data_IF_325491893981
#
_entry.id   IF_325491893981
#
_cell.length_a   1.000
_cell.length_b   1.000
_cell.length_c   1.000
_cell.angle_alpha   90.00
_cell.angle_beta   90.00
_cell.angle_gamma   90.00
#
_symmetry.space_group_name_H-M   'P 1'
#
loop_
_entity.id
_entity.type
_entity.pdbx_description
1 polymer ?
#
# COMPACT_ATOMS: atom_id res chain seq x y z
N UNK A 1 -46.08 -42.58 -18.13
CA UNK A 1 -47.00 -43.09 -19.29
C UNK A 1 -47.27 -41.77 -20.36
N UNK A 2 -46.38 -41.89 -21.38
CA UNK A 2 -47.69 -41.08 -22.48
C UNK A 2 -47.74 -39.59 -22.37
N UNK A 3 -47.28 -38.13 -23.19
CA UNK A 3 -47.30 -38.57 -24.56
C UNK A 3 -47.35 -36.96 -24.80
N UNK A 4 -46.25 -35.90 -25.21
CA UNK A 4 -45.99 -35.94 -27.33
C UNK A 4 -46.50 -35.31 -27.74
N UNK A 5 -46.13 -33.97 -28.33
CA UNK A 5 -46.38 -33.02 -28.91
C UNK A 5 -47.60 -32.58 -29.38
N UNK A 6 -47.06 -31.15 -29.45
CA UNK A 6 -47.47 -30.65 -31.03
C UNK A 6 -46.61 -29.43 -31.30
N UNK A 7 -45.71 -29.16 -32.48
CA UNK A 7 -45.80 -27.67 -32.92
C UNK A 7 -46.66 -27.01 -34.02
N UNK A 8 -46.63 -25.49 -33.92
CA UNK A 8 -46.69 -24.92 -35.53
C UNK A 8 -47.03 -23.46 -35.34
N UNK A 9 -45.89 -22.67 -35.43
CA UNK A 9 -45.71 -22.15 -36.83
C UNK A 9 -47.44 -20.79 -36.51
N UNK A 10 -46.46 -19.62 -36.58
CA UNK A 10 -46.95 -18.56 -37.49
C UNK A 10 -46.06 -16.94 -37.81
N UNK A 11 -45.26 -17.48 -38.62
CA UNK A 11 -44.86 -15.80 -38.99
C UNK A 11 -45.24 -14.78 -39.14
N UNK A 12 -45.24 -13.34 -38.36
CA UNK A 12 -45.74 -12.41 -38.96
C UNK A 12 -44.17 -11.76 -39.56
N UNK A 13 -44.39 -10.97 -40.35
CA UNK A 13 -42.98 -10.02 -40.78
C UNK A 13 -43.74 -8.27 -40.43
N UNK A 14 -43.06 -7.32 -40.34
CA UNK A 14 -43.31 -6.49 -39.68
C UNK A 14 -41.59 -5.61 -40.25
N UNK A 15 -41.57 -4.78 -41.09
CA UNK A 15 -41.05 -4.05 -42.02
C UNK A 15 -40.66 -3.20 -40.74
N UNK A 16 -39.50 -2.43 -40.51
CA UNK A 16 -39.00 -1.63 -39.68
C UNK A 16 -38.64 -0.67 -41.10
N UNK A 17 -38.52 0.99 -40.51
CA UNK A 17 -38.28 1.82 -41.99
C UNK A 17 -36.69 2.29 -41.62
N UNK A 18 -35.79 2.26 -42.73
CA UNK A 18 -34.88 2.74 -42.50
C UNK A 18 -34.78 4.42 -41.93
N UNK A 19 -33.32 4.70 -40.89
CA UNK A 19 -33.56 5.75 -40.30
C UNK A 19 -32.16 5.98 -41.03
N UNK A 20 -31.66 7.14 -41.53
CA UNK A 20 -30.61 7.72 -42.17
C UNK A 20 -29.68 7.74 -41.59
N UNK A 21 -28.57 7.76 -41.49
CA UNK A 21 -26.81 8.24 -41.28
C UNK A 21 -26.58 9.53 -40.95
N UNK A 22 -26.89 10.54 -40.38
CA UNK A 22 -26.20 11.46 -40.58
C UNK A 22 -24.71 11.80 -39.78
N UNK A 23 -24.03 12.53 -39.94
CA UNK A 23 -22.16 12.40 -39.90
C UNK A 23 -21.89 12.83 -38.48
N UNK A 24 -21.27 11.74 -37.51
CA UNK A 24 -20.28 12.61 -36.38
C UNK A 24 -19.51 13.72 -36.80
N UNK A 25 -20.45 14.92 -36.21
CA UNK A 25 -19.83 16.34 -35.97
C UNK A 25 -19.95 17.11 -34.67
N UNK A 26 -19.52 16.52 -33.63
CA UNK A 26 -19.64 17.14 -31.92
C UNK A 26 -19.37 16.73 -31.53
N UNK A 27 -18.19 16.20 -30.87
CA UNK A 27 -17.16 15.86 -29.82
C UNK A 27 -16.09 15.90 -29.64
N UNK A 28 -15.66 17.57 -30.18
CA UNK A 28 -14.56 18.11 -29.74
C UNK A 28 -14.68 19.44 -29.08
N UNK A 29 -15.37 19.90 -27.92
CA UNK A 29 -15.85 21.06 -27.25
C UNK A 29 -15.98 21.32 -25.59
N UNK A 30 -15.66 19.72 -25.44
CA UNK A 30 -16.08 20.02 -23.78
C UNK A 30 -14.74 19.35 -23.36
N UNK A 31 -13.28 19.07 -23.94
CA UNK A 31 -12.36 18.88 -22.94
C UNK A 31 -11.53 19.88 -23.09
N UNK A 32 -11.56 20.81 -23.29
CA UNK A 32 -10.83 21.80 -23.34
C UNK A 32 -11.32 23.22 -22.01
N UNK A 33 -12.19 23.10 -21.86
CA UNK A 33 -12.68 23.77 -20.45
C UNK A 33 -12.48 23.75 -19.02
N UNK A 34 -11.43 22.26 -19.06
CA UNK A 34 -11.42 22.01 -17.37
C UNK A 34 -10.11 22.44 -17.22
N UNK A 35 -9.16 22.88 -18.15
CA UNK A 35 -7.43 23.29 -18.01
C UNK A 35 -7.23 24.64 -17.95
N UNK A 36 -8.26 25.65 -17.43
CA UNK A 36 -7.89 27.20 -17.58
C UNK A 36 -8.47 27.67 -16.22
N UNK A 37 -8.31 27.50 -14.97
CA UNK A 37 -8.32 28.32 -13.86
C UNK A 37 -8.08 28.23 -12.57
N UNK A 38 -6.24 27.90 -12.50
CA UNK A 38 -5.47 27.56 -11.37
C UNK A 38 -4.64 28.75 -11.71
N UNK A 39 -4.74 29.87 -11.27
CA UNK A 39 -4.32 30.83 -10.96
C UNK A 39 -2.85 30.92 -9.47
N UNK A 40 -2.05 30.61 -9.72
CA UNK A 40 -1.17 30.45 -8.31
C UNK A 40 -1.07 31.68 -8.03
N UNK A 41 -1.55 32.07 -6.89
CA UNK A 41 -1.16 32.88 -6.02
C UNK A 41 0.11 32.76 -5.33
N UNK A 42 0.63 33.85 -5.58
CA UNK A 42 1.95 33.52 -4.35
C UNK A 42 1.52 34.58 -3.10
N UNK A 43 1.61 33.18 -2.06
CA UNK A 43 1.92 33.94 -1.35
C UNK A 43 3.44 33.89 -0.49
N UNK A 44 3.72 35.00 -0.12
CA UNK A 44 4.99 35.36 0.57
C UNK A 44 5.20 34.54 1.73
N UNK A 45 5.82 33.37 1.86
CA UNK A 45 6.72 32.80 3.13
C UNK A 45 7.50 33.70 3.88
N UNK A 46 6.95 34.15 4.94
CA UNK A 46 8.35 34.68 5.84
C UNK A 46 8.14 33.69 7.15
N UNK A 47 9.89 33.96 6.82
CA UNK A 47 11.18 33.42 7.60
C UNK A 47 10.40 32.21 8.66
N UNK A 48 11.08 30.93 8.15
CA UNK A 48 11.79 30.15 8.87
C UNK A 48 12.87 30.04 8.80
N UNK A 49 14.20 30.84 9.62
CA UNK A 49 15.64 30.45 9.62
C UNK A 49 15.89 29.19 9.22
N UNK A 50 15.83 28.49 8.11
CA UNK A 50 17.01 27.44 7.64
C UNK A 50 18.56 27.29 8.28
N UNK A 51 19.27 27.05 8.32
CA UNK A 51 20.77 27.20 8.89
C UNK A 51 21.45 27.41 7.27
N UNK A 52 21.94 28.07 7.21
CA UNK A 52 22.79 28.56 5.73
C UNK A 52 23.19 27.58 5.16
N UNK A 53 23.15 27.35 3.82
CA UNK A 53 23.66 25.75 3.10
C UNK A 53 25.37 26.19 2.81
N UNK A 54 26.02 25.71 3.83
CA UNK A 54 27.26 25.83 3.34
C UNK A 54 27.49 25.87 1.81
N UNK A 55 28.42 26.25 0.95
CA UNK A 55 28.51 26.57 -0.29
C UNK A 55 29.30 25.24 -0.66
N UNK A 56 28.51 24.30 -0.99
CA UNK A 56 28.76 23.11 -2.41
C UNK A 56 29.32 23.50 -3.49
N UNK A 57 30.47 23.30 -3.81
CA UNK A 57 30.72 23.23 -4.94
C UNK A 57 30.04 22.97 -6.45
N UNK A 58 29.23 23.93 -7.38
CA UNK A 58 28.48 23.44 -8.17
C UNK A 58 29.79 23.39 -9.00
N UNK A 59 29.50 22.71 -10.77
CA UNK A 59 29.98 22.79 -11.59
C UNK A 59 29.32 23.80 -12.30
N UNK A 60 30.09 24.63 -13.20
CA UNK A 60 29.91 25.55 -14.34
C UNK A 60 28.42 26.04 -14.20
N UNK A 61 27.52 24.53 -14.42
CA UNK A 61 25.95 24.93 -14.44
C UNK A 61 25.21 24.55 -13.47
N UNK A 62 25.76 24.71 -12.51
CA UNK A 62 25.11 25.16 -10.74
C UNK A 62 24.50 23.82 -10.56
N UNK A 63 25.09 22.67 -10.92
CA UNK A 63 24.84 21.74 -10.67
C UNK A 63 25.60 20.80 -9.25
N UNK A 64 25.01 20.33 -7.98
CA UNK A 64 26.23 19.67 -7.05
C UNK A 64 26.71 18.40 -7.83
N UNK A 65 27.83 18.32 -7.20
CA UNK A 65 28.64 17.80 -7.61
C UNK A 65 28.37 16.18 -7.66
N UNK A 66 28.00 15.30 -8.77
CA UNK A 66 27.79 14.00 -8.53
C UNK A 66 28.67 13.21 -7.63
N UNK A 67 29.06 12.16 -6.75
CA UNK A 67 29.69 12.03 -5.90
C UNK A 67 29.44 10.83 -5.57
N UNK A 68 28.21 9.90 -6.09
CA UNK A 68 27.83 8.42 -5.56
C UNK A 68 27.45 7.93 -6.47
N UNK A 69 27.90 6.62 -7.01
CA UNK A 69 27.39 6.38 -8.07
C UNK A 69 26.62 4.44 -7.75
N UNK A 70 25.32 4.34 -7.94
CA UNK A 70 25.14 3.10 -7.43
C UNK A 70 24.67 2.27 -9.05
N UNK A 71 24.94 1.42 -7.89
CA UNK A 71 25.24 0.25 -9.51
C UNK A 71 24.26 -1.00 -9.11
N UNK A 72 23.33 -1.47 -10.66
CA UNK A 72 22.40 -2.73 -10.00
C UNK A 72 23.79 -3.77 -10.53
N UNK A 73 23.47 -4.97 -9.93
CA UNK A 73 24.18 -5.91 -10.46
C UNK A 73 23.33 -7.31 -10.12
N UNK A 74 23.14 -7.84 -10.95
CA UNK A 74 22.56 -9.33 -10.98
C UNK A 74 23.07 -10.53 -10.68
N UNK A 75 22.83 -11.66 -10.80
CA UNK A 75 23.18 -12.80 -10.69
C UNK A 75 23.91 -13.25 -11.10
N UNK A 76 24.14 -12.72 -12.51
CA UNK A 76 25.32 -13.31 -13.42
C UNK A 76 26.97 -12.04 -13.33
N UNK A 77 26.22 -11.42 -12.05
CA UNK A 77 27.36 -10.58 -11.20
C UNK A 77 28.89 -9.60 -12.30
N UNK A 78 29.73 -9.34 -12.59
CA UNK A 78 30.36 -8.43 -12.49
C UNK A 78 30.18 -8.39 -14.69
N UNK A 79 30.08 -10.58 -14.83
CA UNK A 79 30.18 -10.06 -16.43
C UNK A 79 28.66 -9.35 -16.87
N UNK A 80 27.57 -9.78 -16.39
CA UNK A 80 26.43 -8.70 -16.53
C UNK A 80 26.60 -7.24 -16.58
N UNK A 81 27.28 -7.10 -15.97
CA UNK A 81 27.15 -5.67 -16.47
C UNK A 81 27.47 -4.53 -16.78
N UNK A 82 26.48 -3.54 -17.18
CA UNK A 82 26.55 -2.49 -18.66
C UNK A 82 28.44 -1.81 -18.43
N UNK A 83 28.62 -1.64 -19.51
CA UNK A 83 30.41 -1.26 -20.19
C UNK A 83 30.23 0.30 -19.13
N UNK A 84 29.21 1.42 -18.77
CA UNK A 84 29.46 2.45 -17.61
C UNK A 84 29.06 2.13 -16.73
N UNK A 85 28.46 1.10 -15.71
CA UNK A 85 28.16 0.41 -14.90
C UNK A 85 30.15 -0.63 -14.43
N UNK A 86 30.46 -0.73 -15.02
CA UNK A 86 31.89 -1.40 -15.01
C UNK A 86 32.64 -0.16 -14.66
N UNK A 87 32.98 0.75 -15.72
CA UNK A 87 33.55 1.83 -15.80
C UNK A 87 33.57 2.68 -14.40
N UNK A 88 32.51 2.80 -13.61
CA UNK A 88 32.11 3.20 -12.70
C UNK A 88 32.50 2.80 -11.19
N UNK A 89 33.04 1.29 -11.43
CA UNK A 89 33.15 0.36 -10.58
C UNK A 89 35.01 0.48 -10.51
N UNK A 90 35.57 0.64 -11.85
CA UNK A 90 36.73 1.19 -12.00
C UNK A 90 37.59 2.16 -11.40
N UNK A 91 36.72 3.48 -11.39
CA UNK A 91 36.89 4.32 -11.52
C UNK A 91 36.73 5.03 -9.93
N UNK A 92 35.67 3.84 -9.34
CA UNK A 92 35.81 4.32 -7.65
C UNK A 92 36.90 4.07 -6.76
N UNK A 93 37.09 4.80 -5.75
CA UNK A 93 37.61 5.19 -4.37
C UNK A 93 37.25 3.84 -3.29
N UNK A 94 36.03 3.81 -3.59
CA UNK A 94 35.49 2.97 -2.58
C UNK A 94 33.93 1.87 -3.04
N UNK A 95 34.09 0.83 -3.11
CA UNK A 95 32.78 0.34 -3.28
C UNK A 95 32.10 -0.02 -2.16
N UNK A 96 31.06 -0.01 -1.41
CA UNK A 96 30.08 -0.74 -0.73
C UNK A 96 29.21 -1.77 -1.46
N UNK A 97 28.48 -2.80 -0.38
CA UNK A 97 27.90 -3.41 -1.02
C UNK A 97 27.57 -4.74 0.09
N UNK A 98 26.62 -5.35 -0.18
CA UNK A 98 26.33 -6.66 0.76
C UNK A 98 27.53 -7.44 0.40
N UNK A 99 27.84 -8.85 1.35
CA UNK A 99 28.86 -9.51 1.15
C UNK A 99 28.93 -10.18 0.09
N UNK A 100 27.82 -10.75 -0.77
CA UNK A 100 27.44 -11.34 -1.74
C UNK A 100 27.94 -10.68 -3.02
N UNK A 101 27.31 -9.38 -2.75
CA UNK A 101 27.77 -8.81 -4.33
C UNK A 101 29.19 -7.90 -4.58
N UNK A 102 29.84 -7.84 -3.53
CA UNK A 102 31.28 -7.78 -2.94
C UNK A 102 32.57 -8.85 -3.71
N UNK A 103 31.87 -10.02 -3.41
CA UNK A 103 32.68 -11.21 -4.14
C UNK A 103 32.43 -11.72 -5.45
N UNK A 104 31.18 -11.02 -5.98
CA UNK A 104 31.30 -10.81 -7.39
C UNK A 104 32.10 -10.39 -7.96
N UNK A 105 32.78 -9.42 -7.52
CA UNK A 105 33.84 -8.35 -8.40
C UNK A 105 35.26 -9.04 -8.31
N UNK A 106 35.28 -8.61 -9.25
CA UNK A 106 37.29 -9.21 -9.68
C UNK A 106 38.32 -8.64 -9.13
N UNK A 107 39.51 -9.40 -8.56
CA UNK A 107 40.57 -9.04 -7.75
C UNK A 107 41.10 -8.25 -8.35
N UNK A 108 40.71 -7.40 -9.33
CA UNK A 108 41.97 -6.35 -10.02
C UNK A 108 40.89 -5.40 -9.85
N UNK A 109 39.99 -5.17 -9.39
CA UNK A 109 39.35 -3.81 -8.92
C UNK A 109 40.13 -3.13 -7.59
N UNK A 110 40.71 -2.00 -7.65
CA UNK A 110 41.80 -1.55 -6.99
C UNK A 110 40.96 -0.82 -5.71
N UNK A 111 39.68 -0.41 -5.85
CA UNK A 111 39.18 0.06 -5.11
C UNK A 111 38.42 -0.49 -3.56
N UNK A 112 38.39 0.33 -2.53
CA UNK A 112 38.06 -0.16 -1.25
C UNK A 112 37.07 -0.86 -1.03
N UNK A 113 36.74 -2.05 -0.40
CA UNK A 113 35.53 -2.73 -0.31
C UNK A 113 34.40 -2.48 0.86
N UNK A 114 34.05 -1.92 1.12
CA UNK A 114 33.29 -1.55 2.50
C UNK A 114 31.79 -2.88 2.21
N UNK A 115 31.67 -3.15 3.75
CA UNK A 115 29.84 -4.08 3.53
C UNK A 115 29.45 -3.09 4.71
N UNK A 116 27.87 -3.17 4.31
CA UNK A 116 27.10 -2.35 5.53
C UNK A 116 27.41 -2.81 6.59
N UNK A 117 27.45 -1.91 7.79
CA UNK A 117 27.22 -2.24 9.15
C UNK A 117 26.21 -3.19 9.71
N UNK A 118 26.00 -3.65 10.60
CA UNK A 118 25.20 -4.63 11.43
C UNK A 118 24.84 -4.06 12.52
N UNK A 119 23.88 -3.66 12.83
CA UNK A 119 22.86 -2.83 12.22
C UNK A 119 22.71 -2.15 10.85
N UNK A 120 21.95 -2.14 9.65
CA UNK A 120 22.32 -1.04 8.86
C UNK A 120 22.14 -0.06 9.07
N UNK A 121 23.59 0.58 8.41
CA UNK A 121 23.91 2.61 8.76
C UNK A 121 24.54 2.97 7.20
N UNK A 122 23.76 4.25 6.92
CA UNK A 122 24.44 4.79 6.46
C UNK A 122 25.75 5.94 6.25
N UNK A 123 25.75 6.14 7.81
CA UNK A 123 26.86 6.96 7.89
C UNK A 123 27.85 7.23 7.66
N UNK A 124 28.43 5.54 7.66
CA UNK A 124 30.15 5.18 7.02
C UNK A 124 30.30 5.64 5.68
N UNK A 125 28.98 5.90 4.74
CA UNK A 125 28.82 6.25 3.17
C UNK A 125 29.01 7.65 2.89
N UNK A 126 28.09 8.24 4.28
CA UNK A 126 28.28 9.62 4.07
C UNK A 126 29.27 10.06 4.41
N UNK A 127 30.29 9.73 5.06
CA UNK A 127 31.88 10.34 5.52
C UNK A 127 32.51 10.11 4.27
N UNK A 128 32.59 9.78 2.77
CA UNK A 128 33.62 9.35 1.88
C UNK A 128 33.08 10.24 0.51
N UNK A 129 31.99 11.34 1.08
CA UNK A 129 31.92 12.73 -0.09
C UNK A 129 33.03 13.05 -1.29
N UNK A 130 34.01 13.23 -0.53
CA UNK A 130 35.12 13.63 -0.85
C UNK A 130 35.76 13.27 -2.49
N UNK A 131 35.60 11.51 -2.45
CA UNK A 131 35.93 10.51 -3.21
C UNK A 131 35.00 9.71 -3.96
N UNK A 132 35.54 9.30 -5.36
CA UNK A 132 34.10 8.73 -6.42
C UNK A 132 33.70 7.70 -5.54
N UNK A 133 32.58 7.80 -5.01
CA UNK A 133 32.04 6.38 -4.23
C UNK A 133 30.75 5.29 -5.22
N UNK A 134 30.66 4.08 -5.23
CA UNK A 134 30.11 3.39 -6.04
C UNK A 134 29.53 2.50 -4.63
N UNK A 135 28.07 2.29 -5.17
CA UNK A 135 27.13 1.78 -4.00
C UNK A 135 26.75 0.30 -5.20
N UNK A 136 26.79 -1.14 -4.80
CA UNK A 136 26.22 -2.19 -5.34
C UNK A 136 24.66 -2.72 -4.83
N UNK A 137 23.92 -2.30 -5.35
CA UNK A 137 22.27 -3.10 -5.23
C UNK A 137 22.01 -4.35 -6.31
N UNK A 138 21.17 -5.28 -6.08
CA UNK A 138 20.41 -6.54 -6.71
C UNK A 138 19.94 -5.85 -7.38
N UNK A 139 19.53 -5.97 -8.47
CA UNK A 139 19.07 -5.57 -9.77
C UNK A 139 18.76 -4.15 -10.03
N UNK A 140 17.61 -3.66 -10.24
CA UNK A 140 17.45 -2.50 -10.09
C UNK A 140 17.68 -1.28 -8.37
N UNK A 141 18.40 -0.60 -8.51
CA UNK A 141 18.62 -0.05 -7.01
C UNK A 141 17.27 0.75 -6.59
N UNK A 142 16.24 1.50 -7.33
CA UNK A 142 15.24 2.03 -6.98
C UNK A 142 13.92 1.42 -6.75
N UNK A 143 14.09 -0.52 -7.14
CA UNK A 143 13.27 -1.42 -7.21
C UNK A 143 12.94 -1.92 -5.88
N UNK A 144 13.01 -1.89 -4.47
CA UNK A 144 13.05 -2.32 -3.33
C UNK A 144 13.97 -2.45 -2.84
N UNK A 145 15.11 -1.48 -3.47
CA UNK A 145 16.45 -1.53 -3.13
C UNK A 145 17.13 -0.42 -2.43
N UNK A 146 18.31 -0.65 -1.94
CA UNK A 146 19.21 0.57 -1.17
C UNK A 146 19.16 2.07 -2.07
N UNK A 147 18.90 2.17 -3.67
CA UNK A 147 18.83 3.77 -3.89
C UNK A 147 17.59 4.40 -3.70
N UNK A 148 16.71 3.32 -3.65
CA UNK A 148 15.76 4.30 -2.97
C UNK A 148 15.97 5.17 -1.88
N UNK A 149 16.37 4.18 -0.75
CA UNK A 149 16.61 4.90 0.66
C UNK A 149 18.33 5.93 0.33
N UNK A 150 19.00 5.66 -0.21
CA UNK A 150 20.25 6.58 -0.10
C UNK A 150 19.39 7.66 -1.01
N UNK A 151 18.84 7.91 -2.43
CA UNK A 151 17.80 8.93 -2.93
C UNK A 151 17.07 10.11 -1.92
N UNK A 152 16.89 9.39 -0.62
CA UNK A 152 15.83 10.43 0.46
C UNK A 152 16.82 11.13 1.34
N UNK A 153 18.05 10.63 1.24
CA UNK A 153 18.82 11.36 2.23
C UNK A 153 19.98 12.13 1.74
N UNK A 154 20.46 11.89 0.37
CA UNK A 154 21.50 12.50 -0.13
C UNK A 154 20.73 13.38 -0.99
N UNK A 155 19.70 13.19 -2.01
CA UNK A 155 19.09 13.83 -2.74
C UNK A 155 19.29 12.99 -4.20
N UNK A 156 18.61 13.35 -5.03
CA UNK A 156 18.43 12.58 -6.67
C UNK A 156 19.94 13.04 -7.59
N UNK A 157 19.90 14.31 -7.08
CA UNK A 157 21.12 15.57 -8.27
C UNK A 157 21.96 15.07 -7.96
N UNK A 158 22.59 14.15 -6.64
CA UNK A 158 23.89 14.24 -6.09
C UNK A 158 24.28 12.72 -5.98
N UNK A 159 23.31 11.95 -7.13
CA UNK A 159 23.42 10.37 -7.32
C UNK A 159 23.60 10.37 -8.39
N UNK A 160 24.04 9.28 -9.43
CA UNK A 160 23.93 8.20 -10.28
C UNK A 160 23.58 6.89 -10.27
N UNK A 161 21.99 6.50 -10.92
CA UNK A 161 21.83 5.05 -10.63
C UNK A 161 22.06 4.22 -12.14
N UNK A 162 22.83 3.55 -11.78
CA UNK A 162 23.50 2.81 -13.10
C UNK A 162 22.35 0.98 -12.91
N UNK A 163 20.82 0.88 -13.00
CA UNK A 163 20.23 -0.03 -13.02
C UNK A 163 20.37 -1.34 -13.80
N UNK A 164 20.77 -2.33 -13.39
CA UNK A 164 20.10 -3.67 -13.89
C UNK A 164 19.05 -4.22 -14.19
N UNK A 165 18.45 -5.27 -15.07
CA UNK A 165 17.21 -6.05 -14.46
C UNK A 165 16.92 -6.51 -13.68
N UNK A 166 15.53 -6.30 -13.07
CA UNK A 166 15.34 -6.43 -11.50
C UNK A 166 14.73 -7.73 -11.83
N UNK A 167 15.11 -8.94 -10.40
CA UNK A 167 14.32 -10.34 -10.24
C UNK A 167 12.78 -10.07 -10.88
N UNK A 168 12.40 -9.09 -10.64
CA UNK A 168 10.83 -8.71 -11.14
C UNK A 168 10.79 -8.99 -12.40
N UNK A 169 11.69 -7.86 -13.38
CA UNK A 169 11.90 -8.14 -14.37
C UNK A 169 12.29 -8.83 -15.13
N UNK A 170 13.43 -9.99 -14.35
CA UNK A 170 13.49 -11.62 -14.94
C UNK A 170 11.87 -12.58 -15.14
N UNK A 171 11.75 -12.16 -13.88
CA UNK A 171 10.36 -13.21 -13.66
C UNK A 171 9.46 -13.28 -14.55
N UNK A 172 9.01 -11.76 -15.12
CA UNK A 172 7.69 -11.39 -15.82
C UNK A 172 8.38 -11.46 -16.94
N UNK A 173 9.55 -11.78 -17.78
CA UNK A 173 9.75 -12.23 -18.80
C UNK A 173 10.13 -13.98 -19.11
N UNK A 174 10.21 -14.49 -17.82
CA UNK A 174 10.27 -16.46 -18.01
C UNK A 174 8.76 -16.49 -18.01
N UNK A 175 8.11 -15.61 -17.27
CA UNK A 175 6.36 -16.55 -17.19
C UNK A 175 5.47 -15.66 -18.38
N UNK A 176 6.09 -14.52 -19.40
CA UNK A 176 5.18 -14.09 -20.54
C UNK A 176 4.39 -12.73 -19.67
N UNK A 177 4.98 -12.58 -18.68
CA UNK A 177 3.43 -11.76 -17.93
C UNK A 177 3.72 -10.22 -17.84
N UNK A 178 2.98 -9.28 -19.00
CA UNK A 178 3.25 -7.77 -18.89
C UNK A 178 3.47 -7.31 -17.13
N UNK A 179 4.45 -6.48 -17.03
CA UNK A 179 4.82 -6.14 -15.65
C UNK A 179 3.55 -5.23 -15.22
N UNK A 180 2.85 -4.57 -15.86
CA UNK A 180 2.09 -3.51 -15.61
C UNK A 180 0.48 -4.29 -14.95
N UNK A 181 0.69 -5.31 -15.47
CA UNK A 181 -0.06 -6.42 -14.82
C UNK A 181 -0.25 -7.04 -13.71
N UNK A 182 0.77 -7.27 -12.84
CA UNK A 182 1.54 -8.04 -12.02
C UNK A 182 1.37 -6.85 -10.35
N UNK A 183 1.60 -7.19 -9.81
CA UNK A 183 1.53 -6.72 -8.16
C UNK A 183 2.82 -7.18 -8.01
N UNK A 184 3.67 -6.47 -7.59
CA UNK A 184 4.95 -6.25 -6.43
C UNK A 184 5.16 -6.44 -5.19
N UNK A 185 5.46 -7.22 -4.58
CA UNK A 185 5.27 -7.32 -3.15
C UNK A 185 6.43 -7.46 -2.59
N UNK A 186 7.05 -7.13 -1.73
CA UNK A 186 8.29 -7.39 -0.71
C UNK A 186 8.42 -7.77 0.97
N UNK A 187 8.49 -9.43 0.71
CA UNK A 187 8.15 -9.56 2.22
C UNK A 187 10.13 -9.55 2.87
N UNK A 188 10.75 -9.05 2.02
CA UNK A 188 12.54 -8.95 2.64
C UNK A 188 12.23 -7.94 4.00
N UNK A 189 12.67 -8.49 5.34
CA UNK A 189 12.02 -7.70 6.72
C UNK A 189 10.67 -7.06 6.99
N UNK A 190 9.74 -8.11 5.84
CA UNK A 190 8.05 -7.61 6.70
C UNK A 190 7.28 -8.47 6.72
N UNK A 191 6.42 -9.19 7.48
CA UNK A 191 5.47 -9.53 7.70
C UNK A 191 5.15 -10.34 6.35
N UNK A 192 4.89 -11.65 6.16
CA UNK A 192 4.20 -12.19 4.58
C UNK A 192 2.88 -11.88 4.80
N UNK A 193 2.25 -11.20 5.62
CA UNK A 193 0.65 -10.90 5.82
C UNK A 193 0.88 -9.70 4.64
N UNK A 194 1.83 -8.79 4.56
CA UNK A 194 1.19 -8.28 3.83
C UNK A 194 0.85 -8.34 2.12
N UNK A 195 0.89 -9.84 1.79
CA UNK A 195 0.48 -10.50 0.56
C UNK A 195 -0.82 -10.52 0.46
N UNK A 196 -1.88 -10.67 1.40
CA UNK A 196 -2.98 -10.62 1.74
C UNK A 196 -3.87 -9.67 1.00
N UNK A 197 -3.37 -8.24 1.17
CA UNK A 197 -3.97 -7.13 0.72
C UNK A 197 -4.19 -7.17 -0.65
N UNK A 198 -3.30 -7.79 -1.67
CA UNK A 198 -3.24 -7.92 -2.66
C UNK A 198 -4.21 -9.48 -3.58
N UNK A 199 -4.29 -10.55 -2.51
CA UNK A 199 -4.92 -11.74 -2.95
C UNK A 199 -6.21 -11.13 -3.34
N UNK A 200 -6.81 -11.75 -4.90
CA UNK A 200 -7.63 -11.75 -5.40
C UNK A 200 -8.42 -12.94 -6.89
N UNK A 201 -9.00 -13.39 -6.91
CA UNK A 201 -9.41 -14.33 -8.11
C UNK A 201 -8.75 -13.65 -9.33
N UNK A 202 -7.94 -14.24 -10.07
CA UNK A 202 -7.04 -13.88 -11.20
C UNK A 202 -5.59 -13.13 -10.97
N UNK A 203 -5.20 -12.22 -9.69
CA UNK A 203 -4.52 -11.70 -9.02
C UNK A 203 -3.08 -11.96 -9.82
N UNK A 204 -1.78 -11.80 -10.03
CA UNK A 204 -0.43 -11.70 -10.65
C UNK A 204 0.28 -11.41 -9.25
N UNK A 205 0.79 -11.86 -8.34
CA UNK A 205 2.36 -11.25 -7.75
C UNK A 205 3.04 -12.12 -7.88
N UNK A 206 4.39 -10.81 -7.65
CA UNK A 206 5.59 -11.61 -7.79
C UNK A 206 6.40 -10.64 -6.11
N UNK A 207 6.58 -11.87 -5.96
CA UNK A 207 7.39 -11.42 -4.33
C UNK A 207 8.58 -11.73 -3.89
N UNK A 208 9.08 -10.34 -3.35
CA UNK A 208 10.64 -10.94 -3.27
C UNK A 208 10.43 -11.77 -1.62
N UNK A 209 11.29 -12.73 -1.72
CA UNK A 209 11.47 -13.67 -0.93
C UNK A 209 12.24 -13.07 0.25
N UNK A 210 12.10 -13.20 1.53
CA UNK A 210 13.19 -13.06 2.73
C UNK A 210 14.32 -13.87 2.82
N UNK A 211 13.69 -15.37 2.94
CA UNK A 211 14.62 -16.82 2.80
C UNK A 211 14.25 -17.81 1.92
N UNK A 212 14.41 -19.04 1.79
CA UNK A 212 14.81 -20.24 1.33
C UNK A 212 13.24 -21.07 1.90
N UNK A 213 12.61 -20.46 3.34
CA UNK A 213 11.66 -20.88 4.03
C UNK A 213 10.54 -20.14 2.98
N UNK A 214 10.44 -19.30 2.87
CA UNK A 214 9.51 -18.25 2.45
C UNK A 214 8.28 -18.97 1.43
N UNK A 215 8.84 -19.71 0.64
CA UNK A 215 7.95 -19.98 -0.48
C UNK A 215 6.95 -21.26 0.24
N UNK A 216 7.18 -22.07 1.69
CA UNK A 216 6.17 -22.71 1.73
C UNK A 216 5.40 -21.88 2.78
N UNK A 217 6.07 -21.40 3.87
CA UNK A 217 5.08 -20.42 4.46
C UNK A 217 3.71 -19.38 3.85
N UNK A 218 4.20 -19.16 2.13
CA UNK A 218 3.36 -18.16 1.47
C UNK A 218 2.47 -19.29 0.77
N UNK A 219 2.86 -20.89 0.56
CA UNK A 219 1.94 -21.56 0.11
C UNK A 219 1.13 -21.88 1.39
N UNK A 220 1.53 -21.75 2.62
CA UNK A 220 0.49 -22.21 3.55
C UNK A 220 -0.48 -21.28 3.85
N UNK A 221 0.10 -20.02 3.74
CA UNK A 221 -0.73 -18.81 3.86
C UNK A 221 -1.73 -18.34 3.57
N UNK A 222 -1.34 -18.70 1.53
CA UNK A 222 -2.74 -18.37 0.70
C UNK A 222 -3.68 -19.92 0.77
N UNK A 223 -3.26 -20.80 1.06
CA UNK A 223 -4.03 -22.03 0.88
C UNK A 223 -5.00 -21.84 2.29
N UNK A 224 -4.64 -21.48 3.35
CA UNK A 224 -5.13 -20.72 4.89
C UNK A 224 -6.51 -19.85 4.12
N UNK A 225 -6.44 -19.01 2.76
CA UNK A 225 -7.34 -17.65 2.82
C UNK A 225 -8.52 -18.88 1.54
N UNK A 226 -8.38 -19.65 1.32
CA UNK A 226 -8.97 -20.33 0.07
C UNK A 226 -8.15 -20.15 -1.27
N UNK A 227 -7.31 -19.73 -1.24
CA UNK A 227 -6.30 -19.59 -2.26
C UNK A 227 -5.56 -21.02 -2.38
N UNK A 228 -5.96 -22.19 -2.23
CA UNK A 228 -5.00 -23.00 -2.53
C UNK A 228 -4.73 -23.66 -4.15
N UNK A 229 -5.40 -23.54 -5.12
CA UNK A 229 -5.60 -23.59 -6.16
C UNK A 229 -4.42 -22.81 -6.96
N UNK A 230 -3.95 -22.03 -6.63
CA UNK A 230 -2.97 -20.94 -6.66
C UNK A 230 -1.70 -21.42 -7.17
N UNK A 231 -1.47 -21.34 -8.59
CA UNK A 231 0.03 -21.45 -9.03
C UNK A 231 1.32 -21.17 -8.28
N UNK A 232 1.85 -21.29 -8.21
CA UNK A 232 3.06 -21.11 -7.74
C UNK A 232 4.43 -21.27 -8.83
N UNK A 233 4.99 -20.58 -8.89
CA UNK A 233 6.20 -20.47 -9.68
C UNK A 233 7.53 -20.02 -8.74
N UNK A 234 8.54 -20.28 -7.83
CA UNK A 234 9.63 -19.66 -7.40
C UNK A 234 10.32 -20.17 -8.58
N UNK A 235 11.30 -19.22 -8.44
CA UNK A 235 12.47 -18.60 -9.19
C UNK A 235 13.74 -18.78 -8.39
N UNK A 236 14.46 -19.69 -8.29
CA UNK A 236 16.11 -19.06 -7.40
C UNK A 236 17.15 -18.72 -8.43
N UNK A 237 17.93 -17.89 -8.20
CA UNK A 237 19.44 -17.24 -9.08
C UNK A 237 19.11 -16.82 -10.01
N UNK A 238 17.70 -16.31 -10.46
CA UNK A 238 17.13 -15.64 -11.76
C UNK A 238 18.46 -14.88 -12.45
N UNK A 239 18.15 -14.78 -13.54
CA UNK A 239 19.98 -14.45 -14.09
C UNK A 239 21.01 -14.77 -14.15
N UNK A 240 21.50 -15.53 -13.09
CA UNK A 240 22.91 -16.42 -12.72
C UNK A 240 22.88 -18.00 -13.34
N UNK A 241 24.07 -18.62 -13.08
CA UNK A 241 23.99 -19.93 -13.96
C UNK A 241 23.68 -20.89 -13.20
N UNK A 242 23.13 -20.64 -11.79
CA UNK A 242 22.86 -21.24 -10.78
C UNK A 242 21.15 -21.25 -11.23
N UNK A 243 19.95 -20.80 -11.92
CA UNK A 243 19.04 -20.04 -12.27
C UNK A 243 17.96 -21.16 -12.60
N UNK A 244 17.12 -21.18 -11.12
CA UNK A 244 16.30 -22.81 -11.45
C UNK A 244 14.85 -22.42 -11.18
N UNK A 245 14.00 -23.12 -11.79
CA UNK A 245 12.53 -22.88 -11.55
C UNK A 245 11.89 -24.44 -10.79
N UNK A 246 11.27 -24.03 -9.91
CA UNK A 246 10.66 -24.84 -9.55
C UNK A 246 8.66 -24.18 -9.42
N UNK A 247 7.92 -25.46 -9.63
CA UNK A 247 6.50 -25.16 -9.95
C UNK A 247 5.04 -26.02 -9.33
N UNK A 248 4.42 -25.46 -8.93
CA UNK A 248 3.61 -26.50 -8.13
C UNK A 248 1.73 -25.31 -8.03
N UNK A 249 1.39 -25.93 -6.99
CA UNK A 249 0.32 -25.75 -6.85
C UNK A 249 0.43 -25.38 -4.86
N UNK A 250 -0.28 -24.44 -4.39
CA UNK A 250 -0.42 -23.43 -3.13
C UNK A 250 -0.40 -24.96 -2.33
N UNK A 251 -1.97 -25.45 -2.18
CA UNK A 251 -2.13 -26.62 -1.28
C UNK A 251 -1.50 -27.71 -1.56
N UNK A 252 -0.59 -28.14 -2.77
CA UNK A 252 0.33 -29.61 -2.67
C UNK A 252 1.69 -28.70 -3.05
N UNK A 253 1.95 -27.73 -2.43
CA UNK A 253 3.62 -27.54 -2.11
C UNK A 253 4.23 -28.32 -1.06
N UNK A 254 5.42 -29.00 -1.89
CA UNK A 254 6.10 -30.19 -1.31
C UNK A 254 7.50 -29.55 -0.67
N UNK A 255 8.06 -28.63 -1.82
CA UNK A 255 9.02 -27.85 -1.21
C UNK A 255 9.28 -27.16 -0.22
N UNK A 256 10.30 -28.10 0.99
CA UNK A 256 9.96 -27.33 2.48
C UNK A 256 11.26 -25.93 2.46
N UNK A 257 12.32 -26.09 1.36
CA UNK A 257 13.61 -25.01 1.80
C UNK A 257 13.93 -25.14 0.40
N UNK A 258 13.64 -23.89 -0.25
CA UNK A 258 14.39 -23.18 -1.71
C UNK A 258 15.95 -22.55 -1.20
N UNK A 259 16.48 -22.18 -2.42
CA UNK A 259 17.59 -21.38 -2.52
C UNK A 259 17.25 -19.97 -1.59
N UNK A 260 17.71 -19.38 -1.06
CA UNK A 260 17.97 -18.14 -0.56
C UNK A 260 17.33 -16.50 -1.16
N UNK A 261 18.20 -17.15 -1.89
CA UNK A 261 18.17 -15.94 -3.26
C UNK A 261 16.78 -16.51 -4.21
N UNK A 262 15.68 -16.24 -3.86
CA UNK A 262 14.24 -16.74 -4.57
C UNK A 262 13.73 -15.69 -4.40
N UNK A 263 12.47 -16.04 -5.84
CA UNK A 263 11.27 -14.77 -5.97
C UNK A 263 10.34 -15.88 -6.44
N UNK A 264 9.28 -15.34 -5.76
CA UNK A 264 8.11 -16.12 -6.11
C UNK A 264 7.01 -15.93 -7.01
N UNK A 265 6.31 -16.31 -8.06
CA UNK A 265 5.43 -15.81 -8.71
C UNK A 265 4.02 -16.60 -8.49
N UNK A 266 2.86 -16.23 -7.86
CA UNK A 266 1.58 -16.41 -7.86
C UNK A 266 0.81 -15.93 -9.04
N UNK A 267 -0.22 -16.97 -9.35
CA UNK A 267 -0.92 -16.88 -10.45
C UNK A 267 -2.17 -17.40 -9.80
N UNK A 268 -2.96 -16.42 -9.02
CA UNK A 268 -4.15 -16.46 -7.77
C UNK A 268 -5.45 -17.25 -8.33
N UNK A 269 -5.40 -18.30 -7.89
CA UNK A 269 -7.02 -19.12 -7.34
C UNK A 269 -7.62 -19.34 -6.81
N UNK A 270 -8.75 -18.82 -6.55
CA UNK A 270 -9.77 -19.23 -5.56
C UNK A 270 -10.11 -20.97 -5.56
N UNK A 271 -10.36 -21.73 -4.51
CA UNK A 271 -10.79 -22.67 -4.28
C UNK A 271 -12.37 -22.76 -4.00
N UNK A 272 -13.18 -22.54 -5.23
CA UNK A 272 -14.85 -22.52 -4.88
C UNK A 272 -14.78 -20.94 -4.34
N UNK A 273 -15.88 -20.78 -3.45
CA UNK A 273 -16.74 -20.16 -2.94
C UNK A 273 -15.31 -19.48 -2.00
N UNK A 274 -14.56 -19.73 -2.30
CA UNK A 274 -13.28 -18.05 -1.50
C UNK A 274 -14.00 -16.99 -1.29
N UNK A 275 -13.28 -16.03 -0.08
CA UNK A 275 -13.95 -14.97 -0.16
C UNK A 275 -13.37 -14.02 -1.10
N UNK A 276 -14.49 -13.27 -1.50
CA UNK A 276 -14.06 -11.76 -2.04
C UNK A 276 -13.95 -11.27 -0.99
N UNK A 277 -12.49 -10.65 -1.00
CA UNK A 277 -11.58 -9.44 -0.54
C UNK A 277 -12.03 -8.33 -1.67
N UNK A 278 -13.18 -7.24 -1.51
CA UNK A 278 -13.33 -6.17 -2.20
C UNK A 278 -12.24 -4.85 -1.90
N UNK A 279 -11.88 -4.46 -3.14
CA UNK A 279 -10.80 -3.13 -2.63
C UNK A 279 -11.55 -2.03 -2.44
N UNK A 280 -12.88 -1.70 -3.02
CA UNK A 280 -13.72 -0.86 -2.58
C UNK A 280 -13.86 -1.19 -0.60
N UNK A 281 -14.19 0.46 0.23
CA UNK A 281 -14.48 0.02 1.61
C UNK A 281 -15.86 -0.40 1.30
N UNK A 282 -16.22 -1.43 2.72
CA UNK A 282 -16.92 -1.93 3.42
C UNK A 282 -17.09 -3.35 3.23
N UNK A 283 -15.72 -4.08 3.65
CA UNK A 283 -16.09 -5.64 4.13
C UNK A 283 -16.77 -5.88 4.75
N UNK A 284 -17.14 -6.99 4.74
CA UNK A 284 -18.35 -7.71 5.69
C UNK A 284 -17.57 -7.44 7.19
N UNK A 285 -18.83 -8.14 7.96
CA UNK A 285 -18.23 -7.30 9.22
C UNK A 285 -17.97 -8.61 9.85
N UNK A 286 -17.96 -9.86 9.54
CA UNK A 286 -17.45 -10.98 9.51
C UNK A 286 -16.23 -11.48 9.77
N UNK A 287 -15.78 -10.39 8.28
CA UNK A 287 -14.35 -9.98 8.29
C UNK A 287 -13.73 -9.71 9.76
N UNK A 288 -14.09 -9.44 10.59
CA UNK A 288 -13.21 -8.66 11.31
C UNK A 288 -13.52 -9.30 12.69
N UNK A 289 -12.76 -9.61 13.47
CA UNK A 289 -13.10 -10.31 14.82
C UNK A 289 -13.32 -9.08 15.60
N UNK A 290 -14.53 -8.90 16.58
CA UNK A 290 -15.11 -8.15 17.35
C UNK A 290 -15.55 -8.74 17.95
N UNK A 291 -16.00 -7.51 19.42
CA UNK A 291 -16.84 -8.13 20.48
C UNK A 291 -18.21 -7.33 20.38
N UNK A 292 -18.90 -7.26 18.81
CA UNK A 292 -19.77 -6.87 18.53
C UNK A 292 -19.83 -5.28 18.56
N UNK A 293 -18.48 -4.48 18.77
CA UNK A 293 -18.06 -3.36 18.92
C UNK A 293 -17.78 -3.02 17.76
N UNK A 294 -18.41 -2.40 16.54
CA UNK A 294 -17.85 -1.90 15.30
C UNK A 294 -18.43 -1.24 14.52
N UNK A 295 -17.75 -0.49 13.87
CA UNK A 295 -18.52 0.33 12.98
C UNK A 295 -18.98 -0.27 11.26
N UNK A 296 -20.49 -0.62 11.83
CA UNK A 296 -21.11 -1.60 10.54
C UNK A 296 -20.64 -1.62 9.11
N UNK A 297 -20.67 -2.26 8.67
CA UNK A 297 -20.44 -1.93 6.79
C UNK A 297 -20.21 -1.05 6.34
N UNK A 298 -21.91 -0.88 6.34
CA UNK A 298 -22.87 0.53 5.36
C UNK A 298 -21.97 1.62 5.80
N UNK A 299 -22.30 1.82 7.08
CA UNK A 299 -21.37 3.35 8.15
C UNK A 299 -20.28 3.48 7.64
N UNK A 300 -19.31 1.95 7.71
CA UNK A 300 -18.04 2.31 7.41
C UNK A 300 -18.02 2.92 6.40
N UNK A 301 -18.57 1.87 5.49
CA UNK A 301 -18.18 2.43 3.93
C UNK A 301 -18.28 4.02 3.42
N UNK A 302 -19.76 4.65 4.06
CA UNK A 302 -19.59 6.15 3.94
C UNK A 302 -18.91 7.26 5.10
N UNK A 303 -18.28 6.07 5.78
CA UNK A 303 -17.38 7.47 6.42
C UNK A 303 -15.98 7.39 6.11
N UNK A 304 -15.52 6.06 5.41
CA UNK A 304 -14.21 6.08 4.84
C UNK A 304 -14.18 6.60 3.27
N UNK A 305 -15.73 6.59 2.50
CA UNK A 305 -15.56 7.74 1.22
C UNK A 305 -16.19 9.24 2.18
N UNK A 306 -16.11 9.30 3.54
CA UNK A 306 -15.85 10.95 3.61
C UNK A 306 -14.66 11.20 4.03
N UNK A 307 -14.20 10.67 4.51
CA UNK A 307 -12.22 10.23 5.07
C UNK A 307 -11.77 10.26 3.63
N UNK A 308 -12.03 9.91 2.79
CA UNK A 308 -11.58 10.20 1.23
C UNK A 308 -10.21 9.69 1.17
N UNK A 309 -9.98 8.62 1.37
CA UNK A 309 -8.52 8.09 1.38
C UNK A 309 -7.30 8.51 0.53
N UNK A 310 -6.21 9.37 0.55
CA UNK A 310 -5.38 9.50 -0.36
C UNK A 310 -3.94 9.00 -0.95
N UNK A 311 -3.04 8.57 -1.33
CA UNK A 311 -1.93 7.88 -1.10
C UNK A 311 -0.96 8.94 -0.42
N UNK A 312 -0.08 8.31 0.42
CA UNK A 312 0.65 8.58 1.56
C UNK A 312 0.19 9.53 2.62
N UNK A 313 -1.22 9.74 2.85
CA UNK A 313 -2.07 10.25 4.32
C UNK A 313 -1.81 9.06 5.02
N UNK A 314 -1.68 10.10 6.04
CA UNK A 314 -1.92 9.46 7.72
C UNK A 314 -3.03 9.60 8.77
N UNK A 315 -3.65 8.53 8.50
CA UNK A 315 -4.87 8.81 9.06
C UNK A 315 -4.31 8.08 10.98
N UNK A 316 -5.19 9.23 12.00
CA UNK A 316 -5.71 8.59 13.52
C UNK A 316 -6.91 7.69 13.44
N UNK A 317 -7.12 7.00 13.78
CA UNK A 317 -8.11 5.76 14.44
C UNK A 317 -8.08 5.68 15.97
N UNK A 318 -9.37 6.96 15.93
CA UNK A 318 -9.07 6.91 17.56
C UNK A 318 -10.35 6.52 18.60
N UNK A 319 -10.42 5.46 19.33
CA UNK A 319 -11.40 4.36 19.59
C UNK A 319 -11.40 3.36 18.42
N UNK A 320 -10.30 3.01 18.15
CA UNK A 320 -10.57 1.88 16.91
C UNK A 320 -11.11 0.78 16.84
N UNK A 321 -11.40 0.31 18.13
CA UNK A 321 -12.16 -0.84 18.99
C UNK A 321 -11.25 -1.96 17.92
N UNK A 322 -12.18 -2.42 16.87
CA UNK A 322 -11.36 -3.77 16.28
C UNK A 322 -10.52 -3.45 15.07
N UNK A 323 -10.20 -1.80 14.79
CA UNK A 323 -9.40 -1.75 14.05
C UNK A 323 -10.51 -1.40 12.42
N UNK A 324 -10.89 -1.60 12.21
CA UNK A 324 -11.95 -1.59 11.23
C UNK A 324 -11.74 -0.71 10.32
N UNK A 325 -11.79 0.52 10.77
CA UNK A 325 -11.80 2.17 9.82
C UNK A 325 -10.11 1.68 9.68
N UNK A 326 -9.49 1.90 10.04
CA UNK A 326 -8.05 1.90 10.01
C UNK A 326 -7.58 1.00 9.03
N UNK A 327 -7.82 -0.39 9.18
CA UNK A 327 -7.72 -1.67 8.20
C UNK A 327 -8.13 -1.26 6.68
N UNK A 328 -9.09 -0.76 6.40
CA UNK A 328 -9.92 -0.48 5.11
C UNK A 328 -9.18 0.83 4.86
N UNK A 329 -9.10 2.15 5.28
CA UNK A 329 -8.06 3.17 5.11
C UNK A 329 -7.00 2.43 4.53
N UNK A 330 -5.99 1.38 5.05
CA UNK A 330 -4.68 1.48 4.70
C UNK A 330 -4.48 0.36 3.24
N UNK A 331 -5.97 -0.47 3.30
CA UNK A 331 -6.04 -1.36 2.18
C UNK A 331 -6.80 -0.17 0.93
N UNK A 332 -7.28 0.69 0.68
CA UNK A 332 -7.71 1.86 -0.12
C UNK A 332 -6.27 1.96 -1.10
N UNK A 333 -4.83 2.48 -0.19
CA UNK A 333 -3.91 2.47 -1.37
C UNK A 333 -2.38 1.89 -0.43
N UNK A 334 -1.47 1.77 -0.83
CA UNK A 334 -0.56 0.87 -0.44
C UNK A 334 0.05 1.70 0.56
N UNK A 335 0.50 3.08 0.01
CA UNK A 335 0.38 3.89 0.68
C UNK A 335 -0.15 4.73 2.01
N UNK A 336 -0.77 4.78 2.44
CA UNK A 336 -1.62 5.05 3.57
C UNK A 336 -0.84 4.20 4.40
N UNK A 337 -1.28 5.05 5.27
CA UNK A 337 -0.54 4.80 6.66
C UNK A 337 -1.62 5.00 8.20
N UNK A 338 -2.09 4.03 9.16
CA UNK A 338 -2.65 4.29 10.08
C UNK A 338 -2.21 4.22 11.46
N UNK A 339 -2.66 5.25 12.56
CA UNK A 339 -2.73 4.94 13.88
C UNK A 339 -3.59 4.71 14.32
N UNK A 340 -3.76 3.09 14.60
CA UNK A 340 -4.87 2.83 15.52
C UNK A 340 -4.88 3.33 16.91
N UNK A 341 -5.80 4.08 17.55
CA UNK A 341 -5.69 4.30 19.26
C UNK A 341 -7.05 4.28 19.79
N UNK A 342 -6.29 2.56 20.82
CA UNK A 342 -7.25 1.90 21.50
C UNK A 342 -7.01 1.37 23.04
N UNK A 343 -7.67 1.82 23.86
CA UNK A 343 -7.75 1.58 25.10
C UNK A 343 -8.00 0.41 26.19
N UNK A 344 -8.88 -0.91 25.34
CA UNK A 344 -9.00 -1.81 25.47
C UNK A 344 -7.90 -2.74 25.42
N UNK A 345 -7.93 -4.21 26.20
CA UNK A 345 -6.45 -4.58 25.65
C UNK A 345 -7.03 -5.79 25.06
N UNK A 346 -8.48 -6.06 25.32
CA UNK A 346 -9.35 -7.70 24.05
C UNK A 346 -9.28 -6.71 23.00
N UNK A 347 -9.91 -5.51 22.57
CA UNK A 347 -10.03 -4.97 21.54
C UNK A 347 -8.49 -4.44 20.45
N UNK A 348 -7.41 -4.22 21.43
CA UNK A 348 -5.90 -4.30 21.04
C UNK A 348 -5.62 -5.35 19.93
N UNK A 349 -6.09 -6.95 20.57
CA UNK A 349 -5.83 -8.04 20.49
C UNK A 349 -6.67 -8.17 18.92
N UNK A 350 -7.80 -7.83 18.85
CA UNK A 350 -8.25 -7.84 17.77
C UNK A 350 -7.94 -6.92 16.65
N UNK A 351 -7.60 -5.55 16.84
CA UNK A 351 -6.54 -4.93 15.83
C UNK A 351 -5.78 -6.00 14.84
N UNK A 352 -4.52 -5.79 16.35
CA UNK A 352 -3.43 -7.15 15.85
C UNK A 352 -3.70 -7.94 14.92
N UNK A 353 -4.78 -9.13 14.94
CA UNK A 353 -5.02 -10.14 14.22
C UNK A 353 -5.81 -9.72 12.91
N UNK A 354 -6.56 -8.68 13.11
CA UNK A 354 -7.50 -8.18 11.98
C UNK A 354 -6.62 -7.30 11.03
N UNK A 355 -5.50 -6.43 11.46
CA UNK A 355 -4.87 -5.95 10.93
C UNK A 355 -3.44 -6.94 9.93
N UNK A 356 -3.04 -8.23 10.41
CA UNK A 356 -2.19 -9.29 9.71
C UNK A 356 -3.34 -10.45 8.95
N UNK A 357 -4.60 -10.15 9.66
CA UNK A 357 -5.65 -10.98 8.16
C UNK A 357 -6.02 -10.26 7.11
N UNK A 358 -5.78 -8.91 7.44
CA UNK A 358 -6.70 -8.29 5.86
C UNK A 358 -5.50 -7.67 5.32
N UNK A 359 -4.37 -8.11 5.65
CA UNK A 359 -2.93 -7.83 4.83
C UNK A 359 -2.50 -6.34 5.14
N UNK A 360 -2.74 -5.33 6.12
CA UNK A 360 -2.11 -4.18 6.42
C UNK A 360 -1.79 -4.43 7.91
N UNK A 361 -0.40 -5.29 7.92
CA UNK A 361 0.70 -5.37 8.96
C UNK A 361 1.18 -4.05 9.58
N UNK A 362 1.77 -3.19 8.44
CA UNK A 362 2.08 -2.04 8.72
C UNK A 362 1.05 -0.73 9.45
N UNK A 363 0.09 -1.31 10.24
CA UNK A 363 -1.25 -0.53 11.01
C UNK A 363 -0.72 -0.53 12.31
N UNK A 364 -0.11 0.60 12.89
CA UNK A 364 0.43 0.84 13.86
C UNK A 364 -0.60 0.55 14.86
N UNK A 365 -0.52 0.33 15.91
CA UNK A 365 -1.36 0.51 17.51
C UNK A 365 -0.77 1.33 18.27
N UNK A 366 -1.32 1.64 18.90
CA UNK A 366 -1.42 2.93 20.30
C UNK A 366 -2.48 2.22 20.89
N UNK A 367 -1.48 1.41 22.20
CA UNK A 367 -2.10 1.16 23.61
C UNK A 367 -2.61 2.23 24.63
N UNK A 368 -3.57 2.41 24.50
CA UNK A 368 -4.22 3.72 25.93
C UNK A 368 -5.21 4.86 24.94
N UNK A 369 -5.56 5.17 26.25
CA UNK A 369 -7.06 6.25 26.34
C UNK A 369 -6.27 7.76 25.79
N UNK A 370 -7.37 8.17 24.72
CA UNK A 370 -7.33 9.41 23.93
C UNK A 370 -7.81 10.30 24.88
N UNK A 371 -7.49 11.99 25.41
CA UNK A 371 -6.62 12.19 24.67
C UNK A 371 -4.86 12.22 24.90
N UNK A 372 -4.64 11.72 26.04
CA UNK A 372 -3.69 10.97 26.33
C UNK A 372 -2.73 10.20 25.71
N UNK A 373 -3.10 9.42 24.79
CA UNK A 373 -2.51 8.59 24.06
C UNK A 373 -1.62 8.99 22.96
N UNK A 374 -2.23 10.32 22.51
CA UNK A 374 -2.34 11.30 20.88
C UNK A 374 -0.87 11.99 21.06
N UNK A 375 -0.48 11.68 22.43
CA UNK A 375 0.58 13.13 22.69
C UNK A 375 1.88 12.20 21.88
N UNK A 376 2.72 13.13 20.86
CA UNK A 376 4.30 12.86 20.46
C UNK A 376 3.31 11.83 19.20
N UNK A 377 2.66 11.76 18.84
CA UNK A 377 2.46 10.66 17.43
C UNK A 377 2.60 11.89 16.27
N UNK A 378 2.98 11.08 15.60
CA UNK A 378 2.95 12.42 14.10
C UNK A 378 1.57 12.54 13.81
N UNK A 379 2.01 13.93 13.13
CA UNK A 379 0.33 14.82 12.85
C UNK A 379 -0.55 14.32 11.46
N UNK A 380 -1.81 13.81 11.82
CA UNK A 380 -2.48 13.06 10.93
C UNK A 380 -2.81 14.20 9.85
N UNK A 381 -3.41 13.48 8.57
CA UNK A 381 -3.79 14.08 7.10
C UNK A 381 -5.42 13.70 7.55
N UNK A 382 -5.76 13.04 8.08
CA UNK A 382 -7.25 12.51 8.70
C UNK A 382 -7.22 12.31 9.89
N UNK A 383 -8.83 12.84 10.62
CA UNK A 383 -8.77 11.75 11.98
C UNK A 383 -10.23 11.67 11.49
N UNK A 384 -10.47 9.95 12.67
CA UNK A 384 -11.83 9.03 12.81
C UNK A 384 -11.94 9.35 14.29
N UNK A 385 -12.76 9.69 14.52
CA UNK A 385 -13.14 9.42 16.25
C UNK A 385 -14.23 8.41 16.37
N UNK A 386 -14.08 7.09 16.09
CA UNK A 386 -15.03 6.39 16.25
C UNK A 386 -15.50 5.41 17.89
N UNK A 387 -14.74 6.43 18.61
CA UNK A 387 -15.27 6.10 20.28
C UNK A 387 -14.44 7.18 20.99
N UNK A 388 -15.34 7.62 22.27
CA UNK A 388 -14.78 8.20 22.86
C UNK A 388 -14.95 10.07 22.82
N UNK A 389 -16.00 10.38 21.86
CA UNK A 389 -15.83 11.54 21.44
C UNK A 389 -17.19 12.63 22.45
N UNK A 390 -17.05 11.95 23.84
CA UNK A 390 -17.84 12.50 25.22
C UNK A 390 -16.62 13.09 25.80
N UNK A 391 -15.59 12.19 25.68
CA UNK A 391 -14.43 12.12 26.36
C UNK A 391 -14.04 13.75 26.52
N UNK A 392 -13.73 14.49 27.55
CA UNK A 392 -13.25 16.03 27.55
C UNK A 392 -11.82 15.88 26.70
N UNK A 393 -11.48 16.68 25.70
CA UNK A 393 -10.26 17.34 25.39
C UNK A 393 -10.16 16.39 23.86
N UNK A 394 -10.84 14.99 23.98
CA UNK A 394 -10.59 14.37 22.55
C UNK A 394 -10.64 14.68 21.48
N UNK A 395 -11.64 15.86 20.95
CA UNK A 395 -11.80 16.26 19.64
C UNK A 395 -10.70 17.30 19.77
N UNK A 396 -10.56 18.44 20.50
CA UNK A 396 -9.72 19.40 20.76
C UNK A 396 -8.05 18.81 20.22
N UNK A 397 -8.07 17.82 21.42
CA UNK A 397 -6.47 17.30 20.95
C UNK A 397 -6.50 16.84 19.40
N UNK A 398 -7.33 16.03 19.03
CA UNK A 398 -7.58 15.53 17.89
C UNK A 398 -7.84 16.41 16.13
N UNK A 399 -8.38 17.92 16.94
CA UNK A 399 -8.25 19.08 15.59
C UNK A 399 -7.09 20.21 15.80
N UNK A 400 -6.62 20.15 16.97
CA UNK A 400 -5.31 21.07 17.04
C UNK A 400 -4.05 19.94 16.13
N UNK A 401 -4.24 18.78 16.85
CA UNK A 401 -3.06 18.03 15.87
C UNK A 401 -3.32 17.93 14.37
N UNK A 402 -4.43 17.36 13.61
CA UNK A 402 -4.93 17.70 12.43
C UNK A 402 -4.08 18.82 11.74
N UNK A 403 -4.11 18.37 10.68
CA UNK A 403 -2.91 19.31 9.55
C UNK A 403 -3.85 20.22 8.87
N UNK A 404 -3.73 21.71 8.54
CA UNK A 404 -4.54 22.38 7.47
C UNK A 404 -4.98 21.81 6.51
N UNK A 405 -6.08 21.82 6.00
CA UNK A 405 -6.62 20.53 4.64
C UNK A 405 -6.73 19.85 5.25
N UNK A 406 -6.68 18.98 6.63
CA UNK A 406 -6.92 17.75 6.81
C UNK A 406 -8.18 17.53 6.88
N UNK A 407 -8.86 15.94 6.95
CA UNK A 407 -10.29 16.02 7.53
C UNK A 407 -10.74 15.16 9.04
N UNK A 408 -11.76 15.73 9.55
CA UNK A 408 -12.10 15.25 10.65
C UNK A 408 -13.54 14.75 10.32
N UNK A 409 -13.39 13.11 10.83
CA UNK A 409 -14.83 12.62 10.87
C UNK A 409 -15.21 12.33 12.14
N UNK A 410 -16.49 11.95 12.69
CA UNK A 410 -16.96 11.77 13.90
C UNK A 410 -18.27 10.69 13.87
N UNK A 411 -18.66 9.90 14.76
CA UNK A 411 -19.73 9.10 14.83
C UNK A 411 -20.25 8.96 16.01
N UNK A 412 -21.63 9.38 16.36
CA UNK A 412 -21.96 9.20 16.99
C UNK A 412 -23.27 8.16 17.16
N UNK A 413 -23.75 7.60 18.15
CA UNK A 413 -24.94 6.80 18.04
C UNK A 413 -25.87 7.20 19.87
N UNK A 414 -25.19 8.13 20.16
CA UNK A 414 -26.09 8.44 21.84
C UNK A 414 -26.29 9.99 21.74
N UNK A 415 -27.62 10.61 22.22
CA UNK A 415 -28.25 11.89 22.27
C UNK A 415 -26.25 12.92 22.84
N UNK A 416 -26.02 12.65 24.21
CA UNK A 416 -24.77 12.90 24.49
C UNK A 416 -23.39 13.23 23.39
N UNK A 417 -23.04 12.29 22.60
CA UNK A 417 -22.49 12.23 21.62
C UNK A 417 -22.67 13.39 20.18
N UNK A 418 -23.98 13.36 20.19
CA UNK A 418 -24.40 14.35 19.21
C UNK A 418 -24.56 15.81 19.62
N UNK A 419 -24.89 15.96 21.03
CA UNK A 419 -24.62 17.04 21.46
C UNK A 419 -23.28 17.60 21.13
N UNK A 420 -22.03 17.01 21.75
CA UNK A 420 -20.77 17.65 21.38
C UNK A 420 -21.01 17.85 19.90
N UNK A 421 -21.02 16.41 19.24
CA UNK A 421 -20.83 16.41 17.55
C UNK A 421 -21.85 18.12 16.88
N UNK A 422 -22.92 18.75 17.53
CA UNK A 422 -23.57 19.87 17.30
C UNK A 422 -22.69 20.95 17.23
N UNK A 423 -21.94 20.95 18.87
CA UNK A 423 -21.16 22.23 19.81
C UNK A 423 -19.73 21.99 18.79
N UNK A 424 -19.44 21.11 18.20
CA UNK A 424 -18.55 20.97 17.20
C UNK A 424 -18.52 21.59 15.87
N UNK A 425 -19.37 21.37 15.40
CA UNK A 425 -20.33 22.07 14.33
C UNK A 425 -20.41 23.61 13.91
N UNK A 426 -20.81 23.95 15.62
CA UNK A 426 -20.80 25.63 15.47
C UNK A 426 -19.56 26.05 15.85
N UNK A 427 -18.50 25.51 16.29
CA UNK A 427 -17.12 25.90 16.16
C UNK A 427 -16.33 25.61 14.73
N UNK A 428 -16.57 24.81 14.60
CA UNK A 428 -15.44 24.43 13.59
C UNK A 428 -16.44 24.60 12.10
N UNK A 429 -17.36 24.35 11.80
CA UNK A 429 -18.70 24.32 10.41
C UNK A 429 -18.42 23.04 10.37
N UNK A 430 -18.54 22.60 8.89
CA UNK A 430 -18.65 21.16 8.80
C UNK A 430 -20.24 20.75 8.40
N UNK A 431 -20.18 19.62 8.52
CA UNK A 431 -21.75 18.92 8.08
C UNK A 431 -22.20 17.60 9.25
N UNK A 432 -23.58 17.89 9.32
CA UNK A 432 -23.69 16.49 10.53
C UNK A 432 -24.62 16.07 9.44
N UNK A 433 -24.72 14.45 9.39
CA UNK A 433 -25.23 13.56 8.41
C UNK A 433 -26.18 12.79 9.18
N UNK A 434 -27.29 12.65 9.23
CA UNK A 434 -28.00 11.31 9.97
C UNK A 434 -28.31 9.97 8.75
N UNK A 435 -27.57 9.20 9.42
CA UNK A 435 -27.87 7.56 8.72
C UNK A 435 -28.69 6.93 9.38
N UNK A 436 -29.69 6.40 9.05
CA UNK A 436 -30.87 5.45 9.43
C UNK A 436 -30.62 4.43 8.14
N UNK A 437 -30.57 3.21 8.68
CA UNK A 437 -30.35 2.02 8.34
C UNK A 437 -31.59 0.85 8.53
N UNK A 438 -32.32 -0.19 7.83
CA UNK A 438 -32.92 -1.01 8.22
C UNK A 438 -32.91 -2.12 7.54
N UNK A 439 -32.86 -3.32 8.16
CA UNK A 439 -32.92 -4.74 7.37
C UNK A 439 -33.73 -5.87 7.33
N UNK A 440 -34.63 -6.32 6.42
CA UNK A 440 -35.53 -7.07 6.55
C UNK A 440 -35.13 -8.51 7.23
N UNK A 441 -35.58 -8.89 8.27
CA UNK A 441 -35.64 -9.80 8.95
C UNK A 441 -36.78 -10.63 9.38
N UNK A 442 -36.87 -12.07 9.78
CA UNK A 442 -37.98 -13.02 9.71
C UNK A 442 -38.65 -12.51 11.28
N UNK A 443 -40.13 -12.25 10.42
CA UNK A 443 -40.56 -12.23 11.90
C UNK A 443 -41.75 -13.26 11.88
N UNK A 444 -41.86 -14.19 12.61
CA UNK A 444 -42.52 -15.22 12.30
C UNK A 444 -42.83 -16.21 11.03
N UNK A 445 -43.86 -16.25 10.19
CA UNK A 445 -43.94 -16.22 9.24
C UNK A 445 -43.90 -15.65 7.77
N UNK A 446 -43.53 -14.44 8.18
CA UNK A 446 -43.22 -13.32 7.61
C UNK A 446 -41.96 -12.21 7.41
N UNK A 447 -41.99 -11.52 7.27
CA UNK A 447 -40.17 -10.70 6.95
C UNK A 447 -40.96 -8.91 7.29
N UNK A 448 -39.56 -8.57 8.23
CA UNK A 448 -39.90 -7.19 8.99
C UNK A 448 -39.03 -6.27 8.84
N UNK A 449 -39.11 -4.89 8.59
CA UNK A 449 -37.60 -3.99 8.49
C UNK A 449 -37.21 -3.88 9.84
N UNK A 450 -36.05 -4.38 10.43
CA UNK A 450 -35.59 -4.02 11.91
C UNK A 450 -34.81 -2.34 11.26
N UNK A 451 -34.81 -1.84 12.28
CA UNK A 451 -34.16 -0.60 12.29
C UNK A 451 -32.61 -0.93 13.08
N UNK A 452 -31.66 -0.63 12.34
CA UNK A 452 -30.23 -0.47 13.10
C UNK A 452 -30.64 0.96 14.22
N UNK A 453 -29.66 1.22 15.02
CA UNK A 453 -29.46 2.46 15.57
C UNK A 453 -28.98 3.87 14.42
N UNK A 454 -29.67 4.59 14.69
CA UNK A 454 -29.36 5.57 13.48
C UNK A 454 -28.35 6.07 13.82
N UNK A 455 -27.13 6.48 13.32
CA UNK A 455 -25.84 7.17 13.64
C UNK A 455 -26.11 8.84 12.80
N UNK A 456 -25.29 9.34 14.16
CA UNK A 456 -24.67 10.99 13.10
C UNK A 456 -23.14 10.84 12.96
N UNK A 457 -22.97 11.49 11.76
CA UNK A 457 -21.90 11.90 10.99
C UNK A 457 -21.69 13.43 11.01
N UNK A 458 -20.54 13.26 11.96
CA UNK A 458 -19.88 14.79 11.83
C UNK A 458 -18.54 14.78 10.65
N UNK A 459 -18.93 15.47 9.80
CA UNK A 459 -17.62 15.58 8.92
C UNK A 459 -17.19 17.25 9.15
N UNK A 460 -16.02 17.54 8.77
CA UNK A 460 -14.98 18.94 8.82
C UNK A 460 -13.85 18.90 8.36
N UNK A 461 -13.28 19.96 7.50
CA UNK A 461 -11.82 20.20 6.83
C UNK A 461 -11.23 21.14 7.80
N UNK A 462 -10.48 20.83 8.26
CA UNK A 462 -9.46 22.07 8.94
C UNK A 462 -8.69 23.46 7.91
N UNK A 463 -9.20 24.24 7.85
CA UNK A 463 -8.56 25.50 7.23
C UNK A 463 -7.67 26.25 8.02
#
# INVERSE_FOLDING_TARGET
LKSAACAAALASTATAPAVEAQPARAASAVSLLFYRRFRFVSMSTNSLQQPDPELIPCDPNGRAPVWLTVVGIGDDGFAGLTRAARRALFDASVIYGGARHLAMLPARLRARRERWPTPFDIEPLLREQDAPVCVLASGDPMQFGIGATLARHIGAERMRVLPAPSSLSLAAARLGWPLQDVVAVSVVGRPLAAILASLHDGARLLVLSNDGATPAAIAACVTARGFGATKMTVFEHLGGSLERRIDGLAYAWHTAQCAALNLIALDCKTSGDGPRVALTPGLPDDAFLHDGQLTKRDVRALTLARLAPAPRELLWDVGAGCGSIGIEWMRAHPSCRAIAIEAHAERQRFIERNRDALGVPALQLVAGAAPAALAGLTLPDAVFIGGGVTVPGVFDACWSALRCGGRLIANAVTLEGEAVLAECRKRHGGTLTRIALADAQPLGGFETWRPALPITLYETVKS
#
